data_IF_874255033964
#
_entry.id   IF_874255033964
#
_cell.length_a   1.000
_cell.length_b   1.000
_cell.length_c   1.000
_cell.angle_alpha   90.00
_cell.angle_beta   90.00
_cell.angle_gamma   90.00
#
_symmetry.space_group_name_H-M   'P 1'
#
loop_
_entity.id
_entity.type
_entity.pdbx_description
1 polymer ?
#
# COMPACT_ATOMS: atom_id res chain seq x y z
N UNK A 1 -13.42 -0.95 -6.07
CA UNK A 1 -13.86 -1.45 -5.07
C UNK A 1 -14.25 -2.86 -5.55
N UNK A 2 -13.63 -4.21 -4.46
CA UNK A 2 -13.85 -5.13 -5.00
C UNK A 2 -15.35 -6.02 -3.74
N UNK A 3 -15.88 -6.10 -4.50
CA UNK A 3 -16.87 -7.53 -3.75
C UNK A 3 -16.78 -7.74 -2.60
N UNK A 4 -17.73 -7.80 -1.65
CA UNK A 4 -17.51 -8.59 -0.60
C UNK A 4 -18.87 -9.47 -0.12
N UNK A 5 -18.35 -10.40 0.42
CA UNK A 5 -19.24 -11.79 0.80
C UNK A 5 -19.41 -11.76 1.85
N UNK A 6 -20.70 -13.08 2.41
CA UNK A 6 -21.17 -13.08 4.42
C UNK A 6 -20.10 -14.37 4.34
N UNK A 7 -19.14 -14.16 5.71
CA UNK A 7 -18.84 -15.34 6.68
C UNK A 7 -18.77 -16.82 6.15
N UNK A 8 -20.21 -16.46 6.49
CA UNK A 8 -20.75 -17.89 6.62
C UNK A 8 -21.67 -18.77 5.58
N UNK A 9 -21.64 -17.70 4.14
CA UNK A 9 -22.02 -18.22 3.11
C UNK A 9 -20.80 -18.75 2.49
N UNK A 10 -19.48 -18.82 2.96
CA UNK A 10 -18.73 -19.57 2.53
C UNK A 10 -18.34 -21.23 2.66
N UNK A 11 -18.11 -21.84 1.62
CA UNK A 11 -17.90 -22.88 1.95
C UNK A 11 -16.46 -23.66 1.97
N UNK A 12 -16.46 -23.73 3.68
CA UNK A 12 -15.03 -24.06 4.38
C UNK A 12 -14.18 -25.05 4.32
N UNK A 13 -15.46 -26.25 3.74
CA UNK A 13 -14.63 -27.36 3.17
C UNK A 13 -13.99 -26.91 1.94
N UNK A 14 -13.86 -26.28 1.64
CA UNK A 14 -13.10 -26.01 -0.52
C UNK A 14 -11.89 -25.18 -0.05
N UNK A 15 -12.07 -24.31 1.02
CA UNK A 15 -11.42 -23.03 1.40
C UNK A 15 -10.17 -23.46 2.51
N UNK A 16 -8.71 -22.54 2.54
CA UNK A 16 -8.27 -22.87 3.53
C UNK A 16 -7.55 -21.78 3.92
N UNK A 17 -6.82 -21.26 5.31
CA UNK A 17 -6.33 -20.00 5.62
C UNK A 17 -4.71 -20.31 5.42
N UNK A 18 -4.11 -19.37 4.47
CA UNK A 18 -2.86 -19.39 4.63
C UNK A 18 -1.89 -17.51 4.19
N UNK A 19 -1.02 -17.28 4.62
CA UNK A 19 -0.27 -16.04 3.73
C UNK A 19 0.59 -16.29 2.94
N UNK A 20 0.83 -15.78 1.92
CA UNK A 20 1.34 -16.37 0.13
C UNK A 20 3.16 -16.06 0.97
N UNK A 21 4.02 -15.45 1.84
CA UNK A 21 5.04 -15.03 2.39
C UNK A 21 5.27 -15.19 4.02
N UNK A 22 4.59 -16.39 4.99
CA UNK A 22 4.59 -16.47 6.38
C UNK A 22 4.96 -15.41 6.88
N UNK A 23 3.94 -14.16 6.93
CA UNK A 23 4.28 -12.95 7.79
C UNK A 23 2.91 -13.30 8.71
N UNK A 24 3.12 -14.83 9.21
CA UNK A 24 2.92 -14.65 10.77
C UNK A 24 3.72 -13.26 11.57
N UNK A 25 3.15 -12.36 12.20
CA UNK A 25 4.34 -11.73 13.21
C UNK A 25 4.68 -12.07 13.92
N UNK A 26 5.17 -13.34 14.30
CA UNK A 26 6.13 -14.28 14.89
C UNK A 26 7.68 -14.01 14.81
N UNK A 27 8.09 -14.42 16.12
CA UNK A 27 9.60 -14.54 15.92
C UNK A 27 10.53 -15.02 15.23
N UNK A 28 11.48 -14.11 14.40
CA UNK A 28 12.10 -15.28 12.70
C UNK A 28 12.75 -15.99 14.04
N UNK A 29 12.13 -17.33 13.54
CA UNK A 29 13.04 -18.53 13.85
C UNK A 29 14.48 -18.46 13.43
N UNK A 30 15.88 -18.94 13.86
CA UNK A 30 16.87 -18.84 12.96
C UNK A 30 16.70 -20.19 12.55
N UNK A 31 17.10 -20.10 11.26
CA UNK A 31 17.31 -21.72 10.63
C UNK A 31 18.67 -22.46 11.16
N UNK A 32 18.33 -23.89 11.06
CA UNK A 32 19.33 -24.55 11.81
C UNK A 32 20.18 -24.56 10.80
N UNK A 33 21.66 -24.78 11.11
CA UNK A 33 22.66 -25.52 9.58
C UNK A 33 23.20 -23.77 9.15
N UNK A 34 23.77 -22.65 10.01
CA UNK A 34 25.75 -22.53 9.07
C UNK A 34 26.09 -22.80 10.68
N UNK A 35 27.35 -24.04 10.41
CA UNK A 35 28.37 -23.95 11.80
C UNK A 35 29.23 -22.86 11.60
N UNK A 36 30.27 -22.28 13.01
CA UNK A 36 31.21 -21.66 13.06
C UNK A 36 31.87 -20.66 12.45
N UNK A 37 31.50 -19.96 13.80
CA UNK A 37 32.69 -18.64 13.99
C UNK A 37 32.37 -18.30 15.84
N UNK A 38 33.28 -19.42 16.40
CA UNK A 38 33.24 -19.01 17.76
C UNK A 38 34.30 -17.87 17.61
N UNK A 39 33.91 -16.91 19.02
CA UNK A 39 34.50 -16.10 19.19
C UNK A 39 34.35 -15.94 20.52
N UNK A 40 35.55 -16.77 21.36
CA UNK A 40 35.85 -16.28 23.02
C UNK A 40 35.82 -14.63 23.20
N UNK A 41 35.45 -14.51 24.13
CA UNK A 41 36.07 -13.43 25.40
C UNK A 41 35.30 -13.83 26.34
N UNK A 42 36.35 -13.91 27.56
CA UNK A 42 35.81 -13.62 28.83
C UNK A 42 35.63 -12.73 29.84
N UNK A 43 34.84 -12.93 30.70
CA UNK A 43 33.94 -11.60 31.07
C UNK A 43 33.58 -11.93 33.15
N UNK A 44 33.27 -12.18 34.02
CA UNK A 44 32.97 -12.18 35.22
C UNK A 44 33.15 -10.75 35.75
N UNK A 45 32.12 -10.51 36.75
CA UNK A 45 31.43 -10.54 37.69
C UNK A 45 30.01 -9.46 37.98
N UNK A 46 29.45 -9.54 38.91
CA UNK A 46 29.12 -9.95 40.05
C UNK A 46 27.93 -9.80 41.05
N UNK A 47 27.68 -10.91 41.59
CA UNK A 47 25.86 -10.94 42.44
C UNK A 47 24.99 -12.18 42.20
N UNK A 48 25.94 -13.12 42.42
CA UNK A 48 24.66 -14.52 42.60
C UNK A 48 24.11 -15.03 43.92
N UNK A 49 22.60 -14.36 43.76
CA UNK A 49 21.71 -14.83 43.97
C UNK A 49 20.58 -15.07 43.26
N UNK A 50 20.22 -16.49 43.37
CA UNK A 50 19.35 -17.40 42.80
C UNK A 50 18.26 -16.89 43.52
N UNK A 51 16.53 -16.61 42.96
CA UNK A 51 15.58 -16.20 43.69
C UNK A 51 14.08 -16.94 42.93
N UNK A 52 13.42 -17.58 43.75
CA UNK A 52 12.14 -18.56 43.25
C UNK A 52 11.52 -17.97 42.99
N UNK A 53 10.46 -18.70 41.77
CA UNK A 53 8.74 -17.87 41.57
C UNK A 53 8.12 -17.89 41.98
N UNK A 54 7.77 -16.52 41.98
CA UNK A 54 6.17 -16.33 43.05
C UNK A 54 5.24 -16.49 42.11
N UNK A 55 4.51 -16.80 42.10
CA UNK A 55 2.96 -17.75 41.96
C UNK A 55 2.13 -16.64 42.39
N UNK A 56 1.13 -16.55 41.57
CA UNK A 56 0.09 -15.55 42.00
C UNK A 56 -0.33 -14.27 42.15
N UNK A 57 -0.72 -13.62 41.46
CA UNK A 57 -1.62 -12.59 41.38
C UNK A 57 -2.58 -12.55 40.16
N UNK A 58 -4.31 -12.44 40.44
CA UNK A 58 -5.03 -13.00 39.46
C UNK A 58 -4.85 -11.79 38.43
N UNK A 59 -5.05 -12.42 37.36
CA UNK A 59 -5.13 -11.47 35.84
C UNK A 59 -6.54 -11.16 36.05
N UNK A 60 -6.07 -9.57 35.49
CA UNK A 60 -6.98 -8.47 35.27
C UNK A 60 -7.80 -8.89 34.13
N UNK A 61 -8.87 -8.86 34.06
CA UNK A 61 -10.09 -9.06 32.94
C UNK A 61 -9.45 -7.94 31.94
N UNK A 62 -9.16 -8.42 30.92
CA UNK A 62 -8.46 -7.68 29.78
C UNK A 62 -9.23 -8.43 28.80
N UNK A 63 -10.24 -7.43 28.97
CA UNK A 63 -11.43 -7.48 27.54
C UNK A 63 -10.44 -7.75 26.58
N UNK A 64 -11.59 -8.00 25.35
CA UNK A 64 -11.13 -8.77 24.05
C UNK A 64 -9.73 -7.74 23.52
N UNK A 65 -8.63 -8.06 23.57
CA UNK A 65 -7.61 -7.51 22.67
C UNK A 65 -7.29 -8.03 21.34
N UNK A 66 -7.42 -6.77 21.03
CA UNK A 66 -7.12 -6.36 19.10
C UNK A 66 -6.32 -7.63 19.05
N UNK A 67 -6.52 -8.28 17.88
CA UNK A 67 -6.01 -9.27 17.12
C UNK A 67 -5.32 -10.57 17.64
N UNK A 68 -5.66 -11.11 18.27
CA UNK A 68 -5.34 -12.72 18.45
C UNK A 68 -4.64 -13.45 16.99
N UNK A 69 -3.17 -13.28 16.32
CA UNK A 69 -2.48 -13.92 15.52
C UNK A 69 -2.75 -15.77 15.87
N UNK A 70 -3.33 -16.12 14.94
CA UNK A 70 -3.27 -17.28 15.09
C UNK A 70 -3.03 -18.28 14.92
N UNK A 71 -1.65 -17.90 14.12
CA UNK A 71 -0.74 -18.25 12.97
C UNK A 71 -1.28 -19.23 12.13
N UNK A 72 -2.62 -18.98 11.65
CA UNK A 72 -3.38 -19.74 10.34
C UNK A 72 -3.09 -18.64 9.21
N UNK A 73 -2.45 -17.48 8.93
CA UNK A 73 -2.64 -16.67 8.09
C UNK A 73 -3.44 -15.38 7.85
N UNK A 74 -3.41 -14.56 7.42
CA UNK A 74 -4.26 -13.41 7.34
C UNK A 74 -5.43 -13.26 6.05
N UNK A 75 -5.61 -14.79 5.03
CA UNK A 75 -6.48 -14.68 4.27
C UNK A 75 -6.90 -15.69 4.17
N UNK A 76 -8.24 -16.05 3.59
CA UNK A 76 -8.60 -17.39 3.71
C UNK A 76 -8.69 -17.66 1.91
N UNK A 77 -7.95 -18.41 1.18
CA UNK A 77 -7.57 -18.84 0.24
C UNK A 77 -9.03 -20.18 -0.70
N UNK A 78 -9.01 -19.76 -1.96
CA UNK A 78 -9.85 -20.49 -2.75
C UNK A 78 -9.25 -20.99 -4.11
N UNK A 79 -8.35 -22.23 -3.85
CA UNK A 79 -7.50 -22.69 -5.09
C UNK A 79 -8.55 -23.45 -5.52
N UNK A 80 -8.16 -22.89 -6.75
CA UNK A 80 -8.75 -23.80 -8.24
C UNK A 80 -7.49 -24.82 -9.19
N UNK A 81 -8.48 -25.36 -9.63
CA UNK A 81 -7.67 -26.37 -10.64
C UNK A 81 -7.75 -25.60 -12.05
N UNK A 82 -6.94 -26.28 -12.74
CA UNK A 82 -6.77 -25.71 -14.33
C UNK A 82 -8.34 -25.18 -14.91
N UNK A 83 -8.89 -27.04 -14.49
CA UNK A 83 -10.14 -26.88 -15.34
C UNK A 83 -11.48 -25.61 -14.25
N UNK A 84 -11.10 -25.59 -13.34
CA UNK A 84 -12.01 -24.25 -12.88
C UNK A 84 -11.59 -23.01 -13.08
N UNK A 85 -10.51 -22.86 -12.95
CA UNK A 85 -9.94 -21.80 -13.70
C UNK A 85 -10.22 -20.90 -14.88
N UNK A 86 -10.07 -22.38 -15.79
CA UNK A 86 -10.57 -22.17 -17.20
C UNK A 86 -12.10 -21.61 -17.72
N UNK A 87 -12.65 -22.63 -16.85
CA UNK A 87 -14.12 -21.93 -16.84
C UNK A 87 -14.64 -20.76 -16.24
N UNK A 88 -13.86 -20.31 -14.92
CA UNK A 88 -13.76 -18.89 -14.42
C UNK A 88 -13.64 -17.80 -15.65
N UNK A 89 -12.22 -17.75 -16.49
CA UNK A 89 -11.58 -16.95 -16.78
C UNK A 89 -12.60 -17.23 -18.18
N UNK A 90 -12.95 -18.03 -18.72
CA UNK A 90 -14.08 -18.05 -20.11
C UNK A 90 -15.55 -17.31 -19.71
N UNK A 91 -16.01 -17.57 -18.61
CA UNK A 91 -17.46 -16.63 -17.98
C UNK A 91 -17.11 -15.31 -17.74
N UNK A 92 -15.36 -14.91 -17.41
CA UNK A 92 -15.09 -13.38 -16.94
C UNK A 92 -15.23 -12.32 -18.43
N UNK A 93 -14.41 -13.05 -19.22
CA UNK A 93 -13.90 -12.53 -20.45
C UNK A 93 -14.95 -12.25 -21.15
N UNK A 94 -16.10 -13.18 -20.85
CA UNK A 94 -17.59 -12.68 -21.77
C UNK A 94 -18.80 -12.32 -20.99
N UNK A 95 -18.18 -11.86 -19.52
CA UNK A 95 -19.86 -11.13 -19.01
C UNK A 95 -19.10 -9.70 -19.32
N UNK A 96 -20.91 -9.33 -19.16
CA UNK A 96 -21.15 -7.98 -19.50
C UNK A 96 -20.82 -6.93 -18.36
N UNK A 97 -20.07 -6.18 -18.72
CA UNK A 97 -19.77 -5.18 -18.33
C UNK A 97 -21.31 -3.90 -18.28
N UNK A 98 -21.28 -2.96 -17.03
CA UNK A 98 -21.63 -1.99 -16.94
C UNK A 98 -21.53 -1.21 -17.72
N UNK A 99 -22.66 0.11 -18.81
CA UNK A 99 -22.07 1.18 -19.27
C UNK A 99 -21.88 2.38 -18.77
N UNK A 100 -20.20 2.31 -19.10
CA UNK A 100 -19.53 3.17 -18.59
C UNK A 100 -20.31 4.73 -19.21
N UNK A 101 -20.55 6.12 -19.25
CA UNK A 101 -21.29 7.18 -19.47
C UNK A 101 -19.68 7.76 -20.93
N UNK A 102 -20.65 8.20 -22.13
CA UNK A 102 -19.87 8.28 -23.15
C UNK A 102 -18.56 9.37 -22.71
N UNK A 103 -18.15 10.10 -21.56
CA UNK A 103 -17.05 10.72 -21.68
C UNK A 103 -16.21 10.40 -20.43
N UNK A 104 -16.31 8.44 -20.25
CA UNK A 104 -15.69 7.84 -19.53
C UNK A 104 -14.38 6.81 -20.04
N UNK A 105 -14.11 7.14 -21.28
CA UNK A 105 -13.40 6.55 -22.45
C UNK A 105 -11.38 6.32 -21.63
N UNK A 106 -11.86 5.05 -21.11
CA UNK A 106 -10.11 4.58 -21.93
C UNK A 106 -9.04 4.75 -20.89
N UNK A 107 -9.33 5.79 -20.15
CA UNK A 107 -8.19 5.41 -18.76
C UNK A 107 -8.14 4.97 -17.59
N UNK A 108 -7.97 3.95 -17.23
CA UNK A 108 -7.82 3.28 -15.87
C UNK A 108 -6.81 3.38 -15.63
N UNK A 109 -6.14 3.21 -14.34
CA UNK A 109 -5.28 3.35 -13.24
C UNK A 109 -4.18 1.87 -13.36
N UNK A 110 -3.23 1.72 -13.63
CA UNK A 110 -2.32 0.32 -14.52
C UNK A 110 -2.48 -0.08 -13.06
N UNK A 111 -2.09 0.69 -11.75
CA UNK A 111 -2.03 -0.17 -10.73
C UNK A 111 -3.69 -0.74 -10.24
N UNK A 112 -4.50 -0.39 -10.71
CA UNK A 112 -5.93 -0.72 -10.18
C UNK A 112 -6.63 -1.19 -11.10
N UNK A 113 -6.76 -2.36 -12.23
CA UNK A 113 -7.31 -2.72 -13.25
C UNK A 113 -8.28 -3.36 -13.14
N UNK A 114 -9.59 -3.01 -13.68
CA UNK A 114 -10.91 -4.02 -13.35
C UNK A 114 -10.13 -5.93 -14.31
N UNK A 115 -10.71 -6.32 -13.22
CA UNK A 115 -10.35 -7.94 -13.12
C UNK A 115 -10.59 -8.45 -14.63
N UNK A 116 -12.03 -7.97 -15.35
CA UNK A 116 -12.13 -8.59 -16.54
C UNK A 116 -11.19 -7.70 -17.73
N UNK A 117 -10.73 -6.59 -17.46
CA UNK A 117 -9.84 -6.04 -18.69
C UNK A 117 -8.78 -6.42 -18.25
N UNK A 118 -8.23 -7.12 -17.02
CA UNK A 118 -7.06 -7.76 -17.21
C UNK A 118 -7.06 -9.24 -17.46
N UNK A 119 -8.17 -9.93 -17.71
CA UNK A 119 -8.44 -11.08 -18.14
C UNK A 119 -8.33 -10.92 -19.95
N UNK A 120 -8.83 -10.03 -20.23
CA UNK A 120 -8.52 -9.27 -22.00
C UNK A 120 -7.27 -9.20 -22.05
N UNK A 121 -6.21 -8.91 -21.25
CA UNK A 121 -5.05 -8.95 -21.31
C UNK A 121 -4.23 -10.33 -21.75
N UNK A 122 -4.48 -11.29 -21.59
CA UNK A 122 -4.38 -12.59 -21.53
C UNK A 122 -4.85 -13.73 -20.56
N UNK A 123 -4.76 -15.04 -20.98
CA UNK A 123 -5.18 -16.29 -19.88
C UNK A 123 -4.40 -16.26 -18.81
N UNK A 124 -3.08 -15.87 -19.05
CA UNK A 124 -2.44 -15.93 -17.76
C UNK A 124 -1.92 -14.86 -16.51
N UNK A 125 -2.38 -14.12 -16.69
CA UNK A 125 -2.62 -12.79 -16.58
C UNK A 125 -3.38 -12.14 -15.17
N UNK A 126 -4.19 -13.05 -14.70
CA UNK A 126 -4.70 -13.33 -13.69
C UNK A 126 -3.72 -13.71 -12.73
N UNK A 127 -3.41 -15.50 -13.00
CA UNK A 127 -2.40 -16.00 -12.25
C UNK A 127 -1.24 -15.43 -12.19
N UNK A 128 -0.47 -13.99 -13.08
CA UNK A 128 0.49 -13.53 -12.69
C UNK A 128 -0.02 -12.11 -11.51
N UNK A 129 -1.43 -11.59 -11.59
CA UNK A 129 -1.65 -11.22 -10.81
C UNK A 129 -2.71 -11.26 -9.59
N UNK A 130 -3.86 -10.79 -9.43
CA UNK A 130 -5.14 -11.25 -8.01
C UNK A 130 -4.91 -12.49 -7.96
N UNK A 131 -4.43 -13.56 -9.08
CA UNK A 131 -5.43 -15.00 -8.51
C UNK A 131 -3.51 -15.51 -8.37
N UNK A 132 -2.66 -15.35 -8.33
CA UNK A 132 -1.08 -15.63 -8.28
C UNK A 132 -1.27 -17.08 -6.93
N UNK A 133 -0.85 -18.33 -7.47
CA UNK A 133 -0.98 -19.32 -6.43
C UNK A 133 0.45 -19.26 -5.67
N UNK A 134 1.53 -18.92 -6.17
CA UNK A 134 2.89 -18.71 -5.67
C UNK A 134 2.91 -18.12 -3.80
N UNK A 135 3.42 -19.09 -2.98
CA UNK A 135 3.64 -19.36 -1.86
C UNK A 135 2.37 -20.06 -1.27
N UNK A 136 1.49 -20.64 -1.80
CA UNK A 136 0.49 -21.48 -1.43
C UNK A 136 0.62 -22.77 -1.18
N UNK A 137 0.04 -23.64 -0.18
CA UNK A 137 0.13 -25.10 -0.29
C UNK A 137 -0.99 -25.54 -0.13
N UNK A 138 -2.17 -26.29 -1.12
CA UNK A 138 -3.14 -26.54 -0.53
C UNK A 138 -2.92 -27.68 0.03
N UNK A 139 -3.55 -28.00 1.38
CA UNK A 139 -3.42 -29.05 2.64
C UNK A 139 -4.41 -29.85 2.12
N UNK A 140 -4.84 -29.58 1.16
CA UNK A 140 -6.16 -31.30 0.72
C UNK A 140 -4.96 -32.03 -0.39
N UNK A 141 -3.97 -31.42 -0.52
CA UNK A 141 -3.62 -31.80 -2.20
C UNK A 141 -1.76 -32.06 -2.05
N UNK A 142 -1.22 -31.41 -0.59
CA UNK A 142 -0.03 -30.83 -0.31
C UNK A 142 0.57 -29.94 -1.75
N UNK A 143 0.05 -29.82 -2.66
CA UNK A 143 0.51 -28.83 -3.96
C UNK A 143 0.10 -27.56 -3.68
N UNK A 144 1.05 -26.84 -4.86
CA UNK A 144 0.37 -25.28 -4.94
C UNK A 144 -0.60 -25.22 -6.11
N UNK A 145 -1.82 -24.80 -6.00
CA UNK A 145 -3.06 -24.78 -6.59
C UNK A 145 -2.17 -24.20 -8.14
N UNK A 146 -3.48 -23.92 -9.00
CA UNK A 146 -3.05 -23.52 -10.27
C UNK A 146 -3.11 -22.36 -10.13
N UNK A 147 -4.50 -21.81 -9.81
CA UNK A 147 -4.66 -20.56 -9.56
C UNK A 147 -5.39 -20.26 -7.70
N UNK A 148 -5.22 -19.01 -7.34
CA UNK A 148 -5.86 -19.05 -5.97
C UNK A 148 -6.61 -17.58 -5.73
N UNK A 149 -8.18 -17.81 -5.30
CA UNK A 149 -8.51 -16.01 -4.90
C UNK A 149 -8.59 -16.02 -3.80
N UNK A 150 -7.75 -14.57 -2.87
CA UNK A 150 -7.82 -14.71 -1.81
C UNK A 150 -8.59 -13.75 -1.30
N UNK A 151 -9.65 -14.16 0.02
CA UNK A 151 -10.52 -13.39 0.74
C UNK A 151 -9.83 -12.73 1.56
N UNK A 152 -10.06 -11.52 2.22
CA UNK A 152 -9.92 -10.56 3.38
C UNK A 152 -10.98 -10.81 4.46
N UNK A 153 -10.45 -10.33 5.44
CA UNK A 153 -11.39 -9.96 6.48
C UNK A 153 -11.72 -8.54 6.45
N UNK A 154 -13.24 -8.23 6.09
CA UNK A 154 -13.07 -6.59 5.97
C UNK A 154 -13.64 -6.00 7.31
N UNK A 155 -14.26 -6.60 8.25
CA UNK A 155 -14.26 -6.01 9.46
C UNK A 155 -14.44 -6.55 10.72
N UNK A 156 -14.31 -6.06 11.96
CA UNK A 156 -13.49 -6.53 12.89
C UNK A 156 -14.59 -7.37 13.68
N UNK A 157 -15.82 -8.11 12.97
CA UNK A 157 -16.83 -9.32 13.60
C UNK A 157 -16.46 -10.43 12.82
N UNK A 158 -15.42 -10.15 11.20
CA UNK A 158 -15.66 -11.32 11.08
C UNK A 158 -16.50 -11.95 9.94
N UNK A 159 -17.30 -11.26 10.11
CA UNK A 159 -18.58 -11.93 9.54
C UNK A 159 -18.76 -11.62 7.97
N UNK A 160 -17.92 -10.25 7.51
CA UNK A 160 -17.43 -10.02 5.94
C UNK A 160 -16.14 -10.29 5.36
N UNK A 161 -15.97 -10.69 3.85
CA UNK A 161 -14.78 -11.25 3.42
C UNK A 161 -14.73 -10.10 2.28
N UNK A 162 -13.86 -9.50 1.50
CA UNK A 162 -13.62 -8.73 -0.06
C UNK A 162 -12.84 -10.07 -0.07
N UNK A 163 -12.74 -9.79 -1.68
CA UNK A 163 -12.13 -10.64 -2.71
C UNK A 163 -11.01 -9.86 -2.77
N UNK A 164 -9.68 -10.27 -2.81
CA UNK A 164 -8.22 -9.35 -2.74
C UNK A 164 -8.28 -9.04 -4.18
N UNK A 165 -7.94 -8.23 -5.07
CA UNK A 165 -7.50 -7.61 -6.11
C UNK A 165 -8.78 -8.10 -7.04
N UNK A 166 -10.38 -8.11 -6.93
CA UNK A 166 -11.23 -8.26 -7.67
C UNK A 166 -11.94 -7.08 -7.84
N UNK A 167 -11.36 -5.82 -7.92
CA UNK A 167 -11.99 -4.85 -8.65
C UNK A 167 -12.54 -5.07 -9.94
N UNK A 168 -13.88 -4.55 -10.22
CA UNK A 168 -14.60 -4.56 -11.26
C UNK A 168 -15.92 -3.51 -11.80
N UNK A 169 -16.12 -3.50 -12.63
CA UNK A 169 -17.28 -2.69 -13.39
C UNK A 169 -18.55 -3.83 -14.14
N UNK A 170 -17.87 -5.16 -14.10
CA UNK A 170 -19.28 -6.11 -14.40
C UNK A 170 -20.67 -5.59 -13.65
N UNK A 171 -21.69 -5.95 -14.55
CA UNK A 171 -23.34 -6.15 -13.63
C UNK A 171 -23.33 -6.79 -13.13
N UNK A 172 -24.55 -6.22 -11.83
CA UNK A 172 -24.03 -7.08 -10.80
C UNK A 172 -24.48 -8.44 -10.73
N UNK A 173 -25.60 -8.62 -11.82
CA UNK A 173 -25.92 -10.20 -12.15
C UNK A 173 -25.02 -10.76 -12.39
N UNK A 174 -23.86 -10.23 -13.03
CA UNK A 174 -22.68 -11.02 -13.78
C UNK A 174 -21.42 -11.59 -12.82
N UNK A 175 -21.55 -10.54 -12.13
CA UNK A 175 -20.46 -10.48 -10.43
C UNK A 175 -20.74 -12.24 -9.66
N UNK A 176 -22.61 -11.39 -9.48
CA UNK A 176 -22.72 -12.69 -9.04
C UNK A 176 -22.38 -14.01 -9.08
N UNK A 177 -23.03 -14.34 -10.98
CA UNK A 177 -22.59 -15.37 -11.72
C UNK A 177 -21.68 -15.57 -11.97
N UNK A 178 -20.42 -14.91 -12.50
CA UNK A 178 -19.27 -15.28 -12.16
C UNK A 178 -18.01 -15.85 -11.01
N UNK A 179 -18.71 -14.70 -9.93
CA UNK A 179 -17.79 -14.94 -8.72
C UNK A 179 -18.56 -16.46 -8.38
N UNK A 180 -19.38 -16.98 -8.32
CA UNK A 180 -19.96 -17.92 -7.68
C UNK A 180 -19.26 -19.20 -8.39
N UNK A 181 -18.49 -19.09 -9.73
CA UNK A 181 -17.84 -20.16 -10.53
C UNK A 181 -16.40 -20.67 -9.18
N UNK A 182 -16.14 -19.67 -8.08
CA UNK A 182 -14.89 -19.78 -7.35
C UNK A 182 -15.55 -20.83 -6.16
N UNK A 183 -14.43 -21.97 -6.31
CA UNK A 183 -14.46 -23.11 -5.13
C UNK A 183 -14.75 -22.39 -3.99
N UNK A 184 -15.82 -22.61 -3.10
CA UNK A 184 -15.66 -22.22 -1.85
C UNK A 184 -17.00 -20.89 -1.61
N UNK A 185 -17.43 -20.52 -2.85
CA UNK A 185 -17.81 -19.67 -3.29
C UNK A 185 -19.70 -19.64 -4.15
N UNK A 186 -19.55 -21.17 -4.30
CA UNK A 186 -20.77 -21.80 -5.28
C UNK A 186 -22.28 -20.94 -4.60
N UNK A 187 -22.54 -20.95 -2.81
CA UNK A 187 -23.64 -20.34 -2.27
C UNK A 187 -23.28 -18.49 -2.01
N UNK A 188 -22.12 -18.26 -2.21
CA UNK A 188 -22.12 -17.26 -1.87
C UNK A 188 -23.04 -15.86 -2.05
N UNK A 189 -23.24 -15.17 -0.67
CA UNK A 189 -24.16 -14.07 -0.22
C UNK A 189 -23.43 -12.69 -0.31
N UNK A 190 -23.92 -12.02 -1.65
CA UNK A 190 -22.89 -11.07 -1.82
C UNK A 190 -23.73 -9.44 -0.90
N UNK A 191 -22.81 -9.14 -0.02
CA UNK A 191 -23.46 -7.97 0.69
C UNK A 191 -23.52 -6.76 -0.12
N UNK A 192 -22.26 -6.82 -1.07
CA UNK A 192 -21.42 -5.20 -1.71
C UNK A 192 -21.28 -5.94 -3.21
N UNK A 193 -21.42 -5.74 -4.56
CA UNK A 193 -20.72 -5.54 -5.30
C UNK A 193 -19.42 -5.03 -5.70
N UNK A 194 -18.42 -5.35 -6.47
CA UNK A 194 -17.70 -4.46 -6.80
C UNK A 194 -17.60 -3.26 -7.62
N UNK A 195 -17.41 -2.03 -7.79
CA UNK A 195 -17.35 -0.94 -8.11
C UNK A 195 -15.76 -0.22 -8.85
N UNK A 196 -16.11 0.21 -10.21
CA UNK A 196 -14.61 1.49 -10.27
C UNK A 196 -15.44 2.58 -9.79
N UNK A 197 -14.39 3.70 -9.31
CA UNK A 197 -14.75 4.85 -8.87
C UNK A 197 -13.87 5.55 -9.83
N UNK A 198 -14.76 7.08 -10.28
CA UNK A 198 -13.77 7.66 -10.67
C UNK A 198 -12.95 9.04 -9.95
N UNK A 199 -11.90 8.85 -10.07
CA UNK A 199 -11.16 9.88 -9.10
C UNK A 199 -10.67 11.08 -9.83
N UNK A 200 -10.88 11.97 -9.33
CA UNK A 200 -10.45 13.53 -9.58
C UNK A 200 -9.02 14.14 -9.03
N UNK A 201 -8.17 14.56 -9.74
CA UNK A 201 -6.65 14.47 -9.64
C UNK A 201 -6.19 15.85 -9.99
N UNK A 202 -5.65 16.58 -9.58
CA UNK A 202 -4.95 18.03 -10.58
C UNK A 202 -3.67 17.34 -11.27
N UNK A 203 -3.25 17.54 -12.75
CA UNK A 203 -2.74 17.68 -13.50
C UNK A 203 -0.76 17.96 -12.59
N UNK A 204 -0.70 17.70 -11.45
CA UNK A 204 0.66 17.53 -10.85
C UNK A 204 1.73 18.24 -11.24
N UNK A 205 2.72 17.66 -12.36
CA UNK A 205 3.28 18.59 -13.18
C UNK A 205 3.02 20.08 -13.43
N UNK A 206 1.91 20.35 -14.24
CA UNK A 206 1.55 21.78 -14.88
C UNK A 206 1.45 22.51 -13.23
N UNK A 207 0.93 22.03 -12.35
CA UNK A 207 0.45 23.25 -10.86
C UNK A 207 0.84 22.90 -9.85
N UNK A 208 1.93 21.45 -9.45
CA UNK A 208 2.47 21.40 -8.08
C UNK A 208 4.29 21.63 -8.29
N UNK A 209 4.53 21.64 -7.29
CA UNK A 209 6.04 22.05 -6.78
C UNK A 209 6.30 20.80 -6.02
N UNK A 210 8.06 20.06 -5.80
CA UNK A 210 8.05 19.04 -4.84
C UNK A 210 8.02 19.42 -3.25
N UNK A 211 7.51 20.27 -3.32
CA UNK A 211 7.01 20.64 -1.88
C UNK A 211 5.68 21.28 -2.16
N UNK A 212 5.11 20.38 -2.55
CA UNK A 212 3.74 20.27 -2.63
C UNK A 212 2.65 21.65 -3.01
N UNK A 213 3.35 22.41 -2.74
CA UNK A 213 2.87 23.95 -3.18
C UNK A 213 2.44 24.68 -4.34
N UNK A 214 0.95 25.01 -5.25
CA UNK A 214 0.90 25.58 -5.98
C UNK A 214 1.64 26.86 -6.53
N UNK A 215 2.11 26.41 -8.00
CA UNK A 215 3.00 27.22 -8.76
C UNK A 215 2.60 28.79 -8.48
N UNK A 216 1.22 28.73 -9.20
CA UNK A 216 0.49 29.83 -8.62
C UNK A 216 0.14 30.77 -8.04
N UNK A 217 -0.19 29.44 -6.62
CA UNK A 217 -0.22 30.44 -5.43
C UNK A 217 0.70 29.63 -3.98
N UNK A 218 1.82 29.58 -4.09
CA UNK A 218 2.59 29.32 -3.63
C UNK A 218 2.25 29.26 -1.66
N UNK A 219 1.38 29.92 -0.76
CA UNK A 219 0.24 29.40 0.06
C UNK A 219 -0.87 28.53 0.17
N UNK A 220 -1.08 28.10 -1.15
CA UNK A 220 -1.88 26.74 -1.28
C UNK A 220 -1.18 25.30 -1.72
N UNK A 221 -1.65 24.09 -0.95
CA UNK A 221 -0.68 22.90 -0.86
C UNK A 221 -1.41 22.11 -1.25
N UNK A 222 -1.59 21.32 -1.98
CA UNK A 222 -2.21 19.84 -2.15
C UNK A 222 -1.90 18.59 -1.68
N UNK A 223 -2.46 18.12 -1.14
CA UNK A 223 -1.56 16.41 -1.01
C UNK A 223 -2.94 15.47 -1.19
N UNK A 224 -2.98 14.60 -0.58
CA UNK A 224 -3.43 13.04 -0.59
C UNK A 224 -3.79 12.58 -2.25
N UNK A 225 -5.04 11.90 -2.65
CA UNK A 225 -5.42 11.36 -3.85
C UNK A 225 -5.60 12.55 -4.86
N UNK A 226 -6.14 13.83 -4.35
CA UNK A 226 -6.36 15.23 -5.15
C UNK A 226 -4.88 15.65 -5.65
N UNK A 227 -3.58 15.55 -4.98
CA UNK A 227 -2.30 15.91 -5.83
C UNK A 227 -1.90 14.58 -6.61
N UNK A 228 -2.45 13.80 -6.95
CA UNK A 228 -2.18 12.92 -7.47
C UNK A 228 -0.95 11.37 -7.40
N UNK A 229 -1.43 11.18 -5.81
CA UNK A 229 -0.68 9.84 -5.03
C UNK A 229 -2.29 9.19 -5.42
N UNK A 230 -1.27 7.42 -5.15
CA UNK A 230 -2.62 6.22 -5.18
C UNK A 230 -1.93 6.11 -3.76
N UNK A 231 -2.69 5.09 -3.29
CA UNK A 231 -2.93 4.42 -1.70
C UNK A 231 -2.67 5.21 -0.87
N UNK A 232 -3.35 4.80 0.61
CA UNK A 232 -3.21 5.39 1.21
C UNK A 232 -2.01 6.03 2.19
N UNK A 233 -1.32 5.09 2.15
CA UNK A 233 0.45 5.63 2.56
C UNK A 233 1.11 6.70 1.99
N UNK A 234 0.98 6.90 1.01
CA UNK A 234 1.23 7.62 -0.22
C UNK A 234 0.41 8.97 -0.09
N UNK A 235 -0.96 9.13 0.55
CA UNK A 235 -1.66 9.94 1.20
C UNK A 235 -1.68 10.61 1.80
N UNK A 236 -1.47 9.64 3.12
CA UNK A 236 -1.04 10.51 4.51
C UNK A 236 0.79 10.70 4.36
N UNK A 237 1.71 10.40 4.05
CA UNK A 237 2.79 10.86 3.46
C UNK A 237 2.91 12.52 2.67
N UNK A 238 1.82 12.25 1.87
CA UNK A 238 2.21 13.89 1.30
C UNK A 238 1.54 14.86 2.30
N UNK A 239 0.09 14.13 2.39
CA UNK A 239 -0.35 15.24 3.99
C UNK A 239 0.25 15.69 4.60
N UNK A 240 1.64 14.94 5.32
CA UNK A 240 2.53 15.25 6.69
C UNK A 240 3.15 15.83 5.99
N UNK A 241 3.85 16.05 4.66
CA UNK A 241 4.91 17.18 4.09
C UNK A 241 4.03 18.32 3.47
N UNK A 242 2.98 18.35 3.17
CA UNK A 242 2.21 19.37 2.97
C UNK A 242 1.97 20.32 3.81
N UNK A 243 1.49 19.41 5.31
CA UNK A 243 1.25 20.10 6.78
C UNK A 243 3.08 20.72 7.05
N UNK A 244 3.51 19.95 6.77
CA UNK A 244 4.98 20.29 7.33
C UNK A 244 5.71 21.54 6.59
N UNK A 245 5.09 21.67 5.03
CA UNK A 245 5.28 23.23 4.79
C UNK A 245 4.60 24.14 5.26
N UNK A 246 3.23 23.89 4.95
CA UNK A 246 2.25 24.95 5.79
C UNK A 246 2.74 25.34 7.04
N UNK A 247 3.23 24.66 7.28
CA UNK A 247 3.56 25.06 8.92
C UNK A 247 4.77 25.80 8.95
N UNK A 248 5.91 25.81 8.02
CA UNK A 248 6.84 26.59 7.94
C UNK A 248 6.45 27.85 6.91
N UNK A 249 5.38 27.94 6.46
CA UNK A 249 5.37 28.88 5.29
C UNK A 249 4.14 30.32 6.38
N UNK A 250 3.93 29.54 7.60
CA UNK A 250 3.08 30.19 8.67
C UNK A 250 4.01 30.44 9.48
N UNK A 251 5.65 30.47 9.57
CA UNK A 251 6.51 31.07 10.44
C UNK A 251 7.43 31.73 9.47
N UNK A 252 7.25 32.37 8.18
CA UNK A 252 8.04 32.34 7.19
C UNK A 252 9.00 32.14 7.13
N UNK A 253 9.04 30.61 7.00
CA UNK A 253 9.89 29.94 6.72
C UNK A 253 9.82 29.16 5.31
N UNK A 254 11.11 29.21 4.75
CA UNK A 254 11.69 28.33 3.40
C UNK A 254 10.66 26.68 3.32
N UNK A 255 9.81 26.53 2.36
CA UNK A 255 9.43 24.67 2.56
C UNK A 255 10.63 24.54 1.82
N UNK A 256 10.62 22.98 2.19
CA UNK A 256 11.62 22.07 1.87
C UNK A 256 10.91 20.24 1.58
N UNK A 257 11.29 20.21 0.41
CA UNK A 257 10.87 18.86 0.02
C UNK A 257 12.44 17.85 0.28
N UNK A 258 11.74 16.33 0.91
CA UNK A 258 12.65 15.25 0.87
C UNK A 258 13.28 15.08 -0.10
N UNK A 259 14.84 14.82 0.08
CA UNK A 259 15.57 13.67 -1.26
C UNK A 259 14.78 13.08 -2.13
N UNK A 260 15.54 13.51 -3.05
CA UNK A 260 14.62 12.55 -4.30
C UNK A 260 15.12 10.80 -3.99
N UNK A 261 16.54 10.77 -3.43
CA UNK A 261 16.85 9.05 -2.87
C UNK A 261 15.48 8.67 -2.21
N UNK A 262 15.02 9.30 -1.08
CA UNK A 262 14.10 8.72 -0.47
C UNK A 262 12.72 8.55 -1.19
N UNK A 263 11.93 7.10 -0.50
CA UNK A 263 10.74 7.13 -1.34
C UNK A 263 9.68 7.76 -1.46
N UNK A 264 9.60 9.34 -0.89
CA UNK A 264 8.31 10.02 -0.77
C UNK A 264 8.75 11.63 -1.38
N UNK A 265 10.50 12.00 -1.20
CA UNK A 265 10.99 12.32 -1.92
C UNK A 265 10.99 12.23 -3.68
N UNK A 266 10.96 10.84 -4.14
CA UNK A 266 11.02 10.55 -5.08
C UNK A 266 9.29 10.36 -5.98
N UNK A 267 8.82 10.55 -5.26
CA UNK A 267 6.49 10.58 -5.43
C UNK A 267 6.79 12.24 -5.32
N UNK A 268 6.98 12.99 -4.47
CA UNK A 268 7.10 14.12 -4.58
C UNK A 268 7.58 15.15 -5.80
N UNK A 269 8.82 14.57 -6.44
CA UNK A 269 9.32 14.79 -7.38
C UNK A 269 8.48 14.27 -9.18
N UNK A 270 7.79 12.84 -8.89
CA UNK A 270 7.34 12.20 -9.88
C UNK A 270 6.04 13.38 -10.14
N UNK A 271 5.37 13.35 -8.93
CA UNK A 271 3.99 14.23 -9.22
C UNK A 271 4.59 15.15 -10.19
N UNK A 272 5.43 16.45 -9.26
CA UNK A 272 5.73 17.68 -9.80
C UNK A 272 6.89 17.58 -11.08
N UNK A 273 7.17 16.80 -11.70
CA UNK A 273 8.00 16.61 -12.92
C UNK A 273 7.76 15.29 -13.46
N UNK A 274 6.84 15.17 -13.98
CA UNK A 274 6.23 13.81 -14.93
C UNK A 274 5.91 14.55 -16.21
N UNK A 275 6.05 14.05 -17.60
CA UNK A 275 5.25 14.40 -18.14
C UNK A 275 3.84 14.90 -18.21
N UNK A 276 3.68 16.42 -18.28
CA UNK A 276 2.27 16.64 -18.38
C UNK A 276 1.20 16.06 -18.87
N UNK A 277 1.58 15.98 -20.32
CA UNK A 277 0.51 15.03 -21.19
C UNK A 277 0.33 13.53 -21.24
N UNK A 278 1.30 12.76 -20.43
CA UNK A 278 0.78 11.25 -20.42
C UNK A 278 0.56 11.30 -18.46
N UNK A 279 0.68 12.39 -17.47
CA UNK A 279 0.51 12.53 -16.36
C UNK A 279 -0.50 11.50 -15.70
N UNK A 280 -0.11 10.64 -14.81
CA UNK A 280 -1.55 9.74 -14.21
C UNK A 280 -0.60 9.61 -12.81
N UNK A 281 -1.62 9.50 -11.81
CA UNK A 281 -1.52 9.13 -10.11
C UNK A 281 -0.51 8.42 -10.03
N UNK A 282 0.06 8.27 -8.96
CA UNK A 282 0.98 6.69 -8.59
C UNK A 282 1.05 6.57 -7.53
N UNK A 283 1.49 5.04 -7.26
CA UNK A 283 2.01 4.79 -5.65
C UNK A 283 3.63 5.23 -5.76
N UNK A 284 3.68 4.82 -4.35
CA UNK A 284 5.74 4.91 -4.44
C UNK A 284 5.64 3.03 -4.76
N UNK A 285 6.99 3.34 -5.77
CA UNK A 285 7.65 2.30 -6.12
C UNK A 285 9.04 2.49 -6.24
N UNK A 286 10.01 1.10 -6.25
CA UNK A 286 11.08 1.16 -6.25
C UNK A 286 11.86 1.94 -7.40
N UNK A 287 10.67 2.06 -8.92
CA UNK A 287 11.35 2.36 -10.29
C UNK A 287 11.58 3.81 -10.09
N UNK A 288 10.56 4.85 -9.32
CA UNK A 288 10.68 5.87 -9.44
C UNK A 288 11.46 6.67 -8.18
N UNK A 289 12.23 6.07 -7.39
CA UNK A 289 13.57 6.72 -6.70
C UNK A 289 14.75 5.89 -7.43
N UNK A 290 15.69 7.27 -7.33
CA UNK A 290 17.13 7.66 -7.65
C UNK A 290 17.65 6.05 -7.68
N UNK A 291 18.04 5.22 -8.70
CA UNK A 291 18.94 4.21 -9.04
C UNK A 291 20.42 4.16 -8.05
N UNK A 292 20.74 3.30 -7.82
CA UNK A 292 22.03 3.47 -6.98
C UNK A 292 23.58 3.32 -7.73
N UNK A 293 24.38 4.08 -7.81
CA UNK A 293 25.52 4.36 -8.87
C UNK A 293 26.39 2.82 -9.36
N UNK A 294 26.08 1.80 -8.37
CA UNK A 294 26.49 0.29 -7.90
C UNK A 294 25.69 -0.65 -7.61
N UNK A 295 24.85 -0.79 -8.35
CA UNK A 295 23.52 -1.51 -8.02
C UNK A 295 23.53 -3.22 -8.12
N UNK A 296 23.48 -4.04 -6.81
CA UNK A 296 23.62 -5.35 -6.91
C UNK A 296 22.56 -5.83 -8.14
N UNK A 297 23.37 -7.13 -8.45
CA UNK A 297 22.96 -7.91 -9.14
C UNK A 297 21.36 -8.49 -9.01
N UNK A 298 21.76 -8.91 -7.71
CA UNK A 298 20.20 -9.51 -6.86
C UNK A 298 19.30 -8.25 -6.97
N UNK A 299 18.18 -9.17 -7.02
CA UNK A 299 17.00 -7.93 -7.05
C UNK A 299 16.83 -8.02 -5.86
N UNK A 300 17.39 -8.91 -4.69
CA UNK A 300 16.52 -8.18 -3.33
C UNK A 300 17.39 -7.56 -2.41
N UNK A 301 18.38 -7.90 -2.84
CA UNK A 301 20.17 -7.05 -2.63
C UNK A 301 19.49 -5.96 -3.13
N UNK A 302 19.83 -5.69 -3.92
CA UNK A 302 19.57 -4.07 -4.93
C UNK A 302 18.45 -3.42 -4.02
N UNK A 303 17.03 -4.04 -4.04
CA UNK A 303 15.78 -3.33 -3.38
C UNK A 303 16.23 -3.04 -1.67
N UNK A 304 16.91 -3.99 -1.04
CA UNK A 304 17.28 -3.54 0.93
C UNK A 304 18.19 -2.66 0.49
N UNK A 305 19.11 -2.06 -0.73
CA UNK A 305 20.49 -1.38 -0.40
C UNK A 305 20.20 -0.02 -1.09
N UNK A 306 18.59 0.17 -1.59
CA UNK A 306 18.04 1.29 -2.10
C UNK A 306 16.90 1.99 -0.54
N UNK A 307 16.47 1.05 0.31
CA UNK A 307 15.54 1.24 1.15
C UNK A 307 16.45 1.40 2.55
N UNK A 308 18.08 1.16 2.53
CA UNK A 308 18.89 1.20 3.32
C UNK A 308 18.96 2.96 3.28
N UNK A 309 19.50 3.00 1.88
CA UNK A 309 20.30 4.68 1.48
C UNK A 309 19.30 5.75 1.61
N UNK A 310 17.48 5.04 1.78
CA UNK A 310 16.35 6.06 1.60
C UNK A 310 16.03 6.39 3.00
N UNK A 311 16.68 5.54 3.65
CA UNK A 311 16.38 5.81 5.55
C UNK A 311 17.66 6.74 5.65
N UNK A 312 18.43 6.29 5.38
CA UNK A 312 19.54 7.45 5.74
C UNK A 312 19.27 8.24 5.52
N UNK A 313 19.23 9.27 4.04
CA UNK A 313 19.29 10.12 3.53
C UNK A 313 17.96 11.10 4.24
N UNK A 314 16.68 9.88 4.79
CA UNK A 314 15.63 10.81 5.17
C UNK A 314 15.67 10.99 6.72
N UNK A 315 16.48 10.07 7.39
CA UNK A 315 17.11 10.60 8.68
C UNK A 315 18.19 12.24 8.20
N UNK A 316 18.93 12.15 7.59
CA UNK A 316 19.34 13.41 7.49
C UNK A 316 19.02 14.19 7.19
N UNK A 317 17.63 14.34 6.40
CA UNK A 317 16.76 15.73 6.17
C UNK A 317 16.55 16.19 7.06
N UNK A 318 15.56 14.75 7.97
CA UNK A 318 14.64 15.36 9.16
C UNK A 318 15.70 15.72 9.87
N UNK A 319 17.09 15.80 10.78
CA UNK A 319 17.71 15.60 11.80
C UNK A 319 18.37 17.19 11.16
N UNK A 320 18.17 17.56 9.67
CA UNK A 320 19.16 18.88 9.48
C UNK A 320 17.51 19.78 9.70
N UNK A 321 16.53 19.67 9.09
CA UNK A 321 15.22 20.28 9.27
C UNK A 321 14.69 20.93 11.48
N UNK A 322 15.24 19.77 12.12
CA UNK A 322 15.38 19.80 13.45
C UNK A 322 16.35 21.34 14.07
N UNK A 323 17.44 20.69 13.86
CA UNK A 323 18.80 21.60 13.52
C UNK A 323 18.18 22.87 13.29
N UNK A 324 17.92 23.28 12.43
CA UNK A 324 17.68 24.52 11.70
C UNK A 324 16.06 25.22 12.27
N UNK A 325 15.32 24.50 13.24
CA UNK A 325 14.13 24.64 13.79
C UNK A 325 14.72 25.30 15.31
N UNK A 326 15.69 24.52 15.63
CA UNK A 326 16.37 24.65 17.11
C UNK A 326 17.36 25.57 17.16
N UNK A 327 18.10 26.39 15.70
CA UNK A 327 18.99 27.37 15.58
C UNK A 327 18.01 28.31 15.71
N UNK A 328 16.86 28.36 14.92
CA UNK A 328 15.82 29.61 14.89
C UNK A 328 15.19 29.35 16.47
N UNK A 329 15.01 28.79 16.90
CA UNK A 329 14.41 29.44 18.37
C UNK A 329 15.39 29.59 19.02
N UNK A 330 16.45 29.25 19.11
CA UNK A 330 17.67 29.64 19.94
C UNK A 330 18.25 31.67 19.43
N UNK A 331 17.57 32.16 18.67
CA UNK A 331 17.48 33.51 17.98
C UNK A 331 16.23 34.38 17.70
N UNK A 332 16.00 34.28 19.17
CA UNK A 332 14.40 35.43 19.24
C UNK A 332 15.24 36.61 18.70
N UNK A 333 14.31 37.20 17.34
CA UNK A 333 14.32 38.75 17.26
C UNK A 333 14.44 38.63 15.57
N UNK A 334 14.53 37.81 14.37
CA UNK A 334 14.42 37.53 13.62
C UNK A 334 13.56 37.46 13.02
N UNK A 335 11.94 38.06 13.19
CA UNK A 335 10.86 37.90 12.29
C UNK A 335 11.44 37.79 10.62
N UNK A 336 10.86 36.70 10.07
CA UNK A 336 11.27 36.89 8.14
C UNK A 336 9.64 38.00 7.15
N UNK A 337 10.77 38.59 6.89
CA UNK A 337 9.96 39.60 6.10
C UNK A 337 8.57 38.84 5.59
N UNK A 338 7.23 38.99 6.20
CA UNK A 338 5.95 38.29 6.04
C UNK A 338 5.74 38.66 4.24
N UNK A 339 5.12 37.79 3.72
CA UNK A 339 4.86 37.66 2.54
C UNK A 339 4.30 38.85 2.21
N UNK A 340 4.72 40.08 1.25
CA UNK A 340 4.01 41.15 0.99
C UNK A 340 3.78 40.53 -0.12
N UNK A 341 2.48 40.88 -1.08
CA UNK A 341 1.86 40.95 -1.73
C UNK A 341 1.87 39.39 -3.46
N UNK A 342 1.10 39.04 -3.57
CA UNK A 342 0.52 38.38 -4.64
C UNK A 342 -1.00 38.67 -5.52
N UNK A 343 -1.76 39.29 -3.95
CA UNK A 343 -2.92 39.27 -4.36
C UNK A 343 -3.39 40.85 -5.11
N UNK A 344 -2.58 41.76 -5.91
CA UNK A 344 -2.87 42.75 -6.38
C UNK A 344 -2.56 42.62 -8.23
N UNK A 345 -3.06 41.73 -8.81
CA UNK A 345 -3.21 42.09 -10.01
C UNK A 345 -4.95 40.90 -10.95
N UNK A 346 -5.53 41.43 -10.54
CA UNK A 346 -6.75 40.89 -11.01
C UNK A 346 -8.36 41.53 -11.54
N UNK A 347 -7.85 42.78 -11.45
CA UNK A 347 -9.49 43.86 -11.55
C UNK A 347 -8.64 44.55 -12.40
N UNK A 348 -8.65 45.17 -13.80
CA UNK A 348 -8.72 46.17 -14.09
C UNK A 348 -8.38 46.10 -15.68
N UNK A 349 -9.86 45.99 -16.14
CA UNK A 349 -10.19 46.53 -17.76
C UNK A 349 -11.53 46.55 -18.31
N UNK A 350 -11.76 47.68 -18.97
CA UNK A 350 -12.81 48.23 -19.24
C UNK A 350 -14.40 47.66 -20.18
#
# INVERSE_FOLDING_TARGET
MSPIVLADTIDRSKVFRASRWDRSLGPVRPKPDDTDCRFEADGIDDRGVHLPPSLDAPAADDGPACGVDDSQGDYVNCPLTREEYDRFYEALVHAESATVHDFDHERFFEGCLPIEVMAHRGVDTLRFGPMKPVGLVDPRTGRQPYAAVQLRQDNLAGDHYSLVGFQTQLKWGEQARVLRLIPGLEDAEFVRFGMVHRNTYVNGPTVLTETWQVRGRPTLLFAGQMSGVEGYVESAASGLLAGLNAAALAKGEPPAAPPRTTAIGALAYYVSHADPAHYEPSNITFGIMQPLDRAPRNKLARKRALSERALADLTRWMDGRELADTERRSRPGQAPAALASADARASDSP
#
